data_IF_427543465031
#
_entry.id   IF_427543465031
#
_cell.length_a   1.000
_cell.length_b   1.000
_cell.length_c   1.000
_cell.angle_alpha   90.00
_cell.angle_beta   90.00
_cell.angle_gamma   90.00
#
_symmetry.space_group_name_H-M   'P 1'
#
loop_
_entity.id
_entity.type
_entity.pdbx_description
1 polymer ?
#
# COMPACT_ATOMS: atom_id res chain seq x y z
N UNK A 1 -32.61 -61.59 26.09
CA UNK A 1 -33.00 -60.54 25.13
C UNK A 1 -32.07 -59.61 25.09
N UNK A 2 -31.71 -58.91 23.72
CA UNK A 2 -30.90 -57.61 23.06
C UNK A 2 -30.63 -56.97 23.68
N UNK A 3 -29.65 -56.24 23.96
CA UNK A 3 -28.95 -55.13 22.82
C UNK A 3 -27.65 -54.86 23.19
N UNK A 4 -27.26 -54.59 22.00
CA UNK A 4 -25.62 -54.11 21.93
C UNK A 4 -25.57 -52.47 21.94
N UNK A 5 -24.38 -52.25 22.18
CA UNK A 5 -23.52 -51.34 21.65
C UNK A 5 -22.06 -50.74 22.08
N UNK A 6 -21.27 -51.38 21.08
CA UNK A 6 -19.81 -51.12 20.65
C UNK A 6 -20.01 -49.66 20.65
N UNK A 7 -18.82 -48.71 21.39
CA UNK A 7 -18.36 -47.20 21.15
C UNK A 7 -16.81 -47.30 20.85
N UNK A 8 -16.20 -47.21 19.80
CA UNK A 8 -14.91 -47.33 19.90
C UNK A 8 -13.90 -46.33 20.02
N UNK A 9 -12.79 -46.93 20.21
CA UNK A 9 -11.69 -46.02 20.57
C UNK A 9 -11.09 -45.18 19.58
N UNK A 10 -10.88 -43.78 20.11
CA UNK A 10 -10.08 -42.65 19.05
C UNK A 10 -9.07 -42.46 20.56
N UNK A 11 -8.14 -43.37 20.30
CA UNK A 11 -6.61 -42.12 20.53
C UNK A 11 -6.35 -40.81 20.10
N UNK A 12 -6.77 -39.76 20.86
CA UNK A 12 -6.53 -38.43 20.18
C UNK A 12 -4.93 -38.53 20.23
N UNK A 13 -4.67 -38.23 18.71
CA UNK A 13 -3.43 -37.75 18.32
C UNK A 13 -3.13 -36.52 18.30
N UNK A 14 -2.10 -36.05 19.02
CA UNK A 14 -1.95 -34.81 19.38
C UNK A 14 -0.41 -34.15 18.44
N UNK A 15 -1.32 -33.60 17.44
CA UNK A 15 -0.20 -33.34 16.49
C UNK A 15 0.20 -31.97 16.92
N UNK A 16 1.71 -31.61 17.34
CA UNK A 16 2.35 -30.75 17.55
C UNK A 16 3.16 -30.20 15.85
N UNK A 17 2.14 -29.24 15.57
CA UNK A 17 2.92 -28.63 14.60
C UNK A 17 3.66 -27.45 14.96
N UNK A 18 4.98 -27.25 15.97
CA UNK A 18 6.01 -26.85 15.94
C UNK A 18 6.81 -26.82 15.39
N UNK A 19 6.69 -26.14 14.18
CA UNK A 19 8.19 -26.18 13.45
C UNK A 19 8.12 -24.41 12.74
N UNK A 20 8.39 -23.98 14.26
CA UNK A 20 9.32 -22.34 13.95
C UNK A 20 10.39 -22.14 13.88
N UNK A 21 10.37 -23.02 12.25
CA UNK A 21 11.72 -22.40 11.54
C UNK A 21 11.61 -20.80 11.64
N UNK A 22 12.58 -20.63 12.02
CA UNK A 22 13.20 -19.05 12.13
C UNK A 22 13.52 -18.50 10.86
N UNK A 23 12.88 -18.64 9.84
CA UNK A 23 13.00 -17.68 8.70
C UNK A 23 14.43 -16.93 8.97
N UNK A 24 15.42 -17.12 8.58
CA UNK A 24 16.64 -15.72 8.64
C UNK A 24 16.22 -15.27 7.56
N UNK A 25 15.14 -13.61 7.64
CA UNK A 25 15.39 -12.81 6.86
C UNK A 25 16.65 -12.18 6.21
N UNK A 26 16.86 -12.54 5.08
CA UNK A 26 17.92 -12.13 4.33
C UNK A 26 18.07 -10.67 4.34
N UNK A 27 17.94 -10.03 4.71
CA UNK A 27 19.14 -8.62 5.60
C UNK A 27 19.75 -8.09 4.47
N UNK A 28 19.13 -7.31 3.43
CA UNK A 28 20.49 -6.67 2.04
C UNK A 28 20.35 -5.27 2.43
N UNK A 29 19.88 -4.39 3.51
CA UNK A 29 20.13 -3.12 3.80
C UNK A 29 21.87 -2.84 4.64
N UNK A 30 22.48 -4.25 4.69
CA UNK A 30 23.75 -3.90 5.26
C UNK A 30 24.92 -3.61 3.71
N UNK A 31 24.45 -4.51 2.49
CA UNK A 31 25.09 -4.88 1.29
C UNK A 31 24.84 -3.07 0.23
N UNK A 32 25.87 -2.14 0.25
CA UNK A 32 25.84 -1.32 -1.07
C UNK A 32 25.31 -1.82 -1.75
N UNK A 33 24.82 -0.97 -2.92
CA UNK A 33 24.08 -1.31 -4.26
C UNK A 33 24.28 -2.68 -5.24
N UNK A 34 25.73 -3.17 -5.36
CA UNK A 34 26.22 -3.82 -5.65
C UNK A 34 25.74 -5.26 -4.79
N UNK A 35 25.94 -5.30 -3.48
CA UNK A 35 25.86 -6.66 -2.93
C UNK A 35 24.50 -6.96 -2.43
N UNK A 36 23.60 -5.68 -2.77
CA UNK A 36 22.19 -6.08 -2.63
C UNK A 36 21.72 -7.17 -4.09
N UNK A 37 21.94 -6.19 -5.19
CA UNK A 37 21.70 -7.12 -6.81
C UNK A 37 22.80 -8.46 -6.54
N UNK A 38 23.58 -8.61 -6.26
CA UNK A 38 23.95 -9.95 -5.85
C UNK A 38 23.24 -10.92 -5.31
N UNK A 39 22.78 -10.46 -4.21
CA UNK A 39 21.55 -11.29 -3.32
C UNK A 39 20.29 -11.59 -4.31
N UNK A 40 19.77 -10.36 -4.44
CA UNK A 40 18.63 -10.80 -5.69
C UNK A 40 18.92 -11.71 -6.65
N UNK A 41 19.97 -11.78 -7.59
CA UNK A 41 20.60 -12.28 -8.79
C UNK A 41 20.08 -14.04 -8.16
N UNK A 42 19.81 -14.06 -6.63
CA UNK A 42 19.75 -15.80 -6.41
C UNK A 42 18.11 -15.92 -6.26
N UNK A 43 17.70 -14.94 -6.54
CA UNK A 43 16.02 -15.05 -6.23
C UNK A 43 15.56 -16.11 -7.66
N UNK A 44 14.31 -16.98 -6.75
CA UNK A 44 13.97 -17.94 -7.49
C UNK A 44 12.75 -17.14 -8.38
N UNK A 45 12.63 -17.37 -10.14
CA UNK A 45 12.12 -16.78 -10.55
C UNK A 45 10.70 -17.72 -10.80
N UNK A 46 9.71 -17.53 -10.18
CA UNK A 46 8.34 -18.40 -9.72
C UNK A 46 7.74 -18.07 -11.13
N UNK A 47 7.46 -16.81 -11.51
CA UNK A 47 6.51 -16.23 -12.75
C UNK A 47 4.91 -16.52 -12.14
N UNK A 48 4.40 -17.15 -12.79
CA UNK A 48 2.77 -16.78 -12.29
C UNK A 48 2.56 -18.16 -11.62
N UNK A 49 3.73 -19.26 -11.29
CA UNK A 49 3.63 -20.33 -10.56
C UNK A 49 2.93 -20.15 -8.81
N UNK A 50 2.43 -21.48 -8.71
CA UNK A 50 1.92 -20.96 -7.17
C UNK A 50 3.42 -21.23 -6.44
N UNK A 51 2.64 -21.74 -4.94
CA UNK A 51 3.43 -21.95 -3.77
C UNK A 51 4.10 -23.19 -3.77
N UNK A 52 5.71 -23.17 -3.58
CA UNK A 52 6.60 -24.67 -3.77
C UNK A 52 7.08 -24.67 -1.87
N UNK A 53 7.02 -25.36 -1.41
CA UNK A 53 7.71 -25.10 0.10
C UNK A 53 9.13 -25.38 -0.12
N UNK A 54 9.88 -25.96 -1.31
CA UNK A 54 11.33 -26.08 -1.97
C UNK A 54 11.96 -24.40 -1.53
N UNK A 55 11.24 -23.59 -1.81
CA UNK A 55 11.11 -22.24 -2.20
C UNK A 55 10.95 -21.09 -0.69
N UNK A 56 10.57 -21.75 0.44
CA UNK A 56 10.40 -21.31 1.71
C UNK A 56 11.27 -20.43 2.24
N UNK A 57 11.17 -19.63 2.84
CA UNK A 57 12.70 -18.95 3.34
C UNK A 57 13.44 -18.24 2.32
N UNK A 58 13.19 -18.03 0.97
CA UNK A 58 14.18 -17.75 -0.44
C UNK A 58 13.45 -16.71 -0.57
N UNK A 59 14.02 -15.67 -1.32
CA UNK A 59 13.78 -14.47 -2.06
C UNK A 59 13.58 -15.36 -3.50
N UNK A 60 11.70 -14.91 -3.81
CA UNK A 60 11.16 -15.20 -4.69
C UNK A 60 10.95 -14.04 -5.80
N UNK A 61 10.62 -13.91 -6.84
CA UNK A 61 10.08 -13.35 -7.97
C UNK A 61 8.59 -13.88 -8.44
N UNK A 62 7.56 -13.05 -8.27
CA UNK A 62 6.20 -13.78 -8.44
C UNK A 62 5.46 -12.59 -9.46
N UNK A 63 4.66 -13.31 -10.40
CA UNK A 63 3.78 -11.83 -11.13
C UNK A 63 2.89 -13.08 -10.99
N UNK A 64 1.55 -12.44 -10.87
CA UNK A 64 0.86 -12.07 -10.68
C UNK A 64 -0.88 -10.90 -10.98
N UNK A 65 -2.12 -11.27 -10.96
CA UNK A 65 -3.04 -9.93 -10.60
C UNK A 65 -3.03 -9.81 -9.12
N UNK A 66 -2.84 -8.60 -9.23
CA UNK A 66 -3.37 -7.72 -8.05
C UNK A 66 -4.49 -7.67 -7.56
N UNK A 67 -4.62 -8.48 -6.73
CA UNK A 67 -6.79 -8.73 -5.66
C UNK A 67 -6.36 -8.28 -4.88
N UNK A 68 -7.34 -6.85 -4.58
CA UNK A 68 -7.53 -6.17 -3.30
C UNK A 68 -8.80 -7.30 -2.68
N UNK A 69 -8.45 -7.78 -1.50
CA UNK A 69 -9.53 -8.15 -0.25
C UNK A 69 -9.49 -6.90 0.33
N UNK A 70 -8.99 -6.64 1.29
CA UNK A 70 -9.93 -5.69 1.99
C UNK A 70 -8.69 -4.32 1.87
N UNK A 71 -9.60 -3.13 1.41
CA UNK A 71 -9.23 -1.75 0.64
C UNK A 71 -8.53 -1.25 1.99
N UNK A 72 -7.18 -0.15 1.98
CA UNK A 72 -6.75 0.18 3.01
C UNK A 72 -8.29 1.60 3.93
N UNK A 73 -8.19 1.78 5.00
CA UNK A 73 -9.81 2.45 5.50
C UNK A 73 -8.89 3.56 6.09
N UNK A 74 -9.13 4.86 6.27
CA UNK A 74 -8.42 5.90 7.52
C UNK A 74 -9.72 6.05 8.42
N UNK A 75 -9.26 5.57 9.59
CA UNK A 75 -10.36 5.40 10.97
C UNK A 75 -10.58 6.63 11.45
N UNK A 76 -9.60 7.97 10.65
CA UNK A 76 -9.86 9.22 11.41
C UNK A 76 -11.29 10.29 10.38
N UNK A 77 -10.68 9.95 9.49
CA UNK A 77 -11.90 10.14 8.59
C UNK A 77 -12.68 9.90 7.90
N UNK A 78 -12.73 8.56 8.60
CA UNK A 78 -13.99 7.32 7.82
C UNK A 78 -14.09 7.18 6.29
N UNK A 79 -13.13 7.40 6.02
CA UNK A 79 -13.05 7.21 3.84
C UNK A 79 -12.28 5.82 3.84
N UNK A 80 -12.54 4.94 2.64
CA UNK A 80 -12.01 4.03 1.97
C UNK A 80 -11.36 4.44 0.93
N UNK A 81 -10.07 4.11 0.95
CA UNK A 81 -9.53 3.95 -0.56
C UNK A 81 -8.90 3.13 -1.49
N UNK A 82 -9.36 2.33 -2.38
CA UNK A 82 -9.08 1.00 -2.84
C UNK A 82 -7.62 0.76 -3.48
N UNK A 83 -6.94 0.64 -2.46
CA UNK A 83 -5.27 0.60 -2.48
C UNK A 83 -5.18 -0.44 -1.89
N UNK A 84 -3.77 -1.13 -1.55
CA UNK A 84 -3.55 -1.72 -0.42
C UNK A 84 -2.54 -1.37 0.89
N UNK A 85 -2.17 -0.17 0.28
CA UNK A 85 -1.62 0.70 1.31
C UNK A 85 -1.73 2.39 0.41
N UNK A 86 -2.29 3.14 1.98
CA UNK A 86 -2.25 4.52 1.79
C UNK A 86 -1.55 5.27 2.80
N UNK A 87 -0.71 6.33 2.04
CA UNK A 87 -0.41 7.01 2.95
C UNK A 87 -1.19 9.03 3.15
N UNK A 88 -1.48 9.19 4.31
CA UNK A 88 -1.98 10.98 4.08
C UNK A 88 -0.84 11.24 4.43
N UNK A 89 -0.67 12.75 3.84
CA UNK A 89 -0.58 14.01 4.61
C UNK A 89 -1.13 15.19 4.71
N UNK A 90 -1.36 15.96 5.78
CA UNK A 90 -1.95 17.00 6.03
C UNK A 90 -1.22 18.74 6.09
N UNK A 91 -2.05 18.87 5.12
CA UNK A 91 -1.59 20.49 5.35
C UNK A 91 -2.62 21.50 5.85
N UNK A 92 -2.02 22.70 6.55
CA UNK A 92 -2.59 23.35 7.74
C UNK A 92 -2.51 25.04 6.89
N UNK A 93 -3.73 25.48 6.22
CA UNK A 93 -4.53 26.79 6.05
C UNK A 93 -3.64 27.45 7.03
N UNK A 94 -2.33 28.84 6.30
CA UNK A 94 -2.07 30.00 7.00
C UNK A 94 -2.43 31.36 6.34
N UNK A 95 -2.58 32.41 7.40
CA UNK A 95 -2.06 33.86 6.57
C UNK A 95 -0.78 34.15 6.07
N UNK A 96 -0.84 34.53 5.27
CA UNK A 96 0.88 35.36 4.78
C UNK A 96 0.77 36.21 5.88
N UNK A 97 0.13 37.27 5.94
CA UNK A 97 0.08 38.34 6.52
C UNK A 97 -1.40 38.02 7.46
N UNK A 98 -0.71 38.56 8.53
CA UNK A 98 -1.75 38.22 10.07
C UNK A 98 -2.88 39.13 9.66
N UNK A 99 -2.49 40.58 9.47
CA UNK A 99 -3.83 41.79 9.61
C UNK A 99 -4.29 41.91 8.38
N UNK A 100 -4.26 41.35 7.58
CA UNK A 100 -4.55 41.11 6.34
C UNK A 100 -5.96 39.74 6.18
N UNK A 101 -7.48 39.77 5.15
CA UNK A 101 -8.35 39.08 5.36
C UNK A 101 -7.86 37.66 4.45
N UNK A 102 -8.32 36.67 4.68
CA UNK A 102 -8.07 35.44 4.01
C UNK A 102 -8.71 35.44 2.75
N UNK A 103 -7.52 36.02 1.95
CA UNK A 103 -8.10 36.20 0.07
C UNK A 103 -6.66 34.89 -0.32
N UNK A 104 -7.51 34.87 -1.72
CA UNK A 104 -6.22 33.46 -2.37
C UNK A 104 -4.99 34.00 -2.39
N UNK A 105 -4.42 35.07 -1.93
CA UNK A 105 -3.11 36.07 -2.54
C UNK A 105 -2.49 35.54 -1.31
N UNK A 106 -3.49 35.95 -0.15
CA UNK A 106 -2.80 36.15 1.35
C UNK A 106 -2.44 34.75 2.32
N UNK A 107 -3.11 33.33 1.56
CA UNK A 107 -3.29 32.34 1.85
C UNK A 107 -2.23 31.51 1.73
N UNK A 108 -1.52 30.89 1.93
CA UNK A 108 -0.82 29.34 1.88
C UNK A 108 -0.99 28.50 2.56
N UNK A 109 -1.14 27.17 2.02
CA UNK A 109 -0.66 25.54 2.62
C UNK A 109 0.71 25.55 3.31
N UNK A 110 0.80 25.33 4.44
CA UNK A 110 1.92 24.70 5.04
C UNK A 110 1.79 23.28 5.25
N UNK A 111 2.81 22.73 4.42
CA UNK A 111 2.78 20.71 4.49
C UNK A 111 3.62 20.52 6.11
N UNK A 112 3.32 19.72 6.31
CA UNK A 112 3.58 18.74 6.91
C UNK A 112 2.75 18.47 9.14
N UNK A 113 1.97 18.65 9.32
CA UNK A 113 1.07 18.43 10.16
C UNK A 113 0.95 17.23 10.71
N UNK A 114 0.15 16.54 9.79
CA UNK A 114 -0.49 14.92 9.94
C UNK A 114 -0.16 14.21 8.89
N UNK A 115 0.44 12.96 9.77
CA UNK A 115 0.64 11.82 8.74
C UNK A 115 -0.37 9.95 9.19
N UNK A 116 -0.66 9.94 8.29
CA UNK A 116 -1.29 8.44 8.19
C UNK A 116 -0.93 7.15 7.40
N UNK A 117 -0.62 6.14 7.94
CA UNK A 117 -0.08 5.04 7.31
C UNK A 117 -0.94 3.63 7.62
N UNK A 118 -2.28 3.70 5.96
CA UNK A 118 -3.44 2.62 6.33
C UNK A 118 -2.82 1.76 5.30
N UNK A 119 -3.05 0.16 5.87
CA UNK A 119 -3.06 -1.07 5.29
C UNK A 119 -4.10 -1.65 5.36
N UNK A 120 -4.80 -2.28 3.80
CA UNK A 120 -5.21 -3.21 3.41
C UNK A 120 -4.65 -4.51 3.33
N UNK A 121 -5.15 -5.22 2.57
CA UNK A 121 -4.87 -6.54 2.38
C UNK A 121 -5.10 -6.76 1.01
N UNK A 122 -3.77 -7.75 0.15
CA UNK A 122 -3.76 -7.76 -1.02
C UNK A 122 -2.87 -9.53 -1.06
N UNK A 123 -3.45 -9.76 -2.24
CA UNK A 123 -3.03 -10.92 -3.12
C UNK A 123 -2.22 -10.58 -4.27
N UNK A 124 -0.97 -11.64 -4.54
CA UNK A 124 -0.66 -11.57 -5.79
C UNK A 124 -0.77 -13.16 -6.46
N UNK A 125 -1.42 -13.01 -7.33
CA UNK A 125 -1.85 -14.74 -7.79
C UNK A 125 -2.39 -15.39 -6.78
N UNK A 126 -1.69 -16.67 -6.39
CA UNK A 126 -1.82 -17.39 -5.44
C UNK A 126 -1.26 -17.47 -4.12
N UNK A 127 -0.47 -15.85 -3.66
CA UNK A 127 0.16 -15.65 -2.70
C UNK A 127 -0.91 -14.21 -1.83
N UNK A 128 -0.66 -14.74 -0.81
CA UNK A 128 -0.93 -13.46 0.44
C UNK A 128 0.24 -12.96 0.54
N UNK A 129 -0.34 -11.10 0.32
CA UNK A 129 1.12 -10.51 0.62
C UNK A 129 1.39 -10.18 2.26
N UNK A 130 2.62 -10.05 2.66
CA UNK A 130 2.76 -9.97 4.10
C UNK A 130 2.72 -8.53 4.45
N UNK A 131 2.31 -8.46 5.96
CA UNK A 131 1.61 -6.97 6.51
C UNK A 131 3.05 -6.04 6.38
N UNK A 132 4.49 -6.59 6.62
CA UNK A 132 5.51 -5.81 6.40
C UNK A 132 5.87 -5.79 4.79
N UNK A 133 5.28 -6.32 3.81
CA UNK A 133 5.66 -6.46 2.84
C UNK A 133 4.57 -5.23 1.98
N UNK A 134 3.58 -5.01 2.54
CA UNK A 134 2.19 -3.77 2.44
C UNK A 134 2.81 -2.74 2.88
N UNK A 135 3.56 -2.58 4.03
CA UNK A 135 3.91 -1.19 4.59
C UNK A 135 5.44 -1.25 4.29
N UNK A 136 6.11 -1.91 3.27
CA UNK A 136 7.18 -1.04 2.26
C UNK A 136 6.62 -0.75 1.14
N UNK A 137 5.57 -1.08 0.85
CA UNK A 137 5.04 -0.63 -0.75
C UNK A 137 5.61 0.55 -0.85
N UNK A 138 5.96 1.29 -2.21
CA UNK A 138 6.22 2.13 -2.58
C UNK A 138 4.85 3.47 -2.98
N UNK A 139 4.59 4.55 -2.26
CA UNK A 139 3.43 4.80 -2.40
C UNK A 139 3.84 6.56 -3.25
N UNK A 140 3.27 6.48 -4.10
CA UNK A 140 3.91 8.21 -5.08
C UNK A 140 2.63 8.67 -6.37
N UNK A 141 1.30 7.94 -6.05
CA UNK A 141 0.79 8.18 -7.11
C UNK A 141 -0.47 8.61 -6.21
N UNK A 142 -1.30 9.46 -6.89
CA UNK A 142 -2.64 10.14 -6.41
C UNK A 142 -3.62 8.72 -6.77
N UNK A 143 -4.57 8.96 -5.35
CA UNK A 143 -5.73 8.08 -5.74
C UNK A 143 -6.66 8.66 -6.87
N UNK A 144 -7.19 6.82 -6.88
CA UNK A 144 -8.89 7.70 -7.64
C UNK A 144 -10.22 7.79 -6.44
N UNK A 145 -9.99 8.71 -6.27
CA UNK A 145 -10.89 9.30 -4.97
C UNK A 145 -12.51 9.59 -5.34
N UNK A 146 -13.15 8.37 -4.60
CA UNK A 146 -14.47 8.37 -5.28
C UNK A 146 -15.34 9.87 -4.12
N UNK A 147 -15.78 11.06 -5.05
CA UNK A 147 -16.49 12.28 -4.79
C UNK A 147 -17.69 11.52 -3.96
N UNK A 148 -18.72 10.81 -3.97
CA UNK A 148 -19.34 10.26 -3.11
C UNK A 148 -19.72 9.73 -1.86
N UNK A 149 -18.65 9.35 -1.42
CA UNK A 149 -18.30 8.03 -0.75
C UNK A 149 -17.06 9.87 0.42
N UNK A 150 -16.68 10.50 -0.48
CA UNK A 150 -15.85 11.53 0.48
C UNK A 150 -17.50 12.88 0.80
N UNK A 151 -18.52 13.25 -0.14
CA UNK A 151 -19.61 13.73 0.29
C UNK A 151 -20.39 13.14 1.23
N UNK A 152 -20.50 11.98 1.56
CA UNK A 152 -21.62 11.03 2.66
C UNK A 152 -20.38 10.78 4.03
N UNK A 153 -18.94 11.31 3.67
CA UNK A 153 -18.34 11.15 5.09
C UNK A 153 -18.30 13.03 5.40
N UNK A 154 -18.86 13.76 5.23
CA UNK A 154 -18.54 15.32 5.27
C UNK A 154 -17.19 15.99 4.27
N UNK A 155 -17.09 15.66 3.72
CA UNK A 155 -16.12 15.94 2.91
C UNK A 155 -15.86 16.29 1.43
N UNK A 156 -15.27 16.42 0.79
CA UNK A 156 -15.00 17.17 -0.75
C UNK A 156 -13.48 17.20 -1.29
N UNK A 157 -13.65 17.19 -2.44
CA UNK A 157 -12.23 17.61 -3.38
C UNK A 157 -11.76 18.81 -3.39
N UNK A 158 -10.61 19.27 -3.11
CA UNK A 158 -10.50 20.82 -2.78
C UNK A 158 -9.16 21.23 -3.78
N UNK A 159 -9.11 22.13 -4.32
CA UNK A 159 -7.74 22.27 -5.11
C UNK A 159 -7.47 23.55 -4.91
N UNK A 160 -6.43 24.24 -5.52
CA UNK A 160 -5.31 25.08 -4.87
C UNK A 160 -6.00 26.31 -5.84
N UNK A 161 -5.86 27.34 -4.77
CA UNK A 161 -6.38 29.03 -5.01
C UNK A 161 -6.18 29.68 -6.16
N UNK A 162 -5.71 29.20 -7.25
CA UNK A 162 -5.34 30.27 -8.03
C UNK A 162 -6.19 30.36 -9.42
N UNK A 163 -8.04 30.79 -8.80
CA UNK A 163 -8.25 31.54 -9.48
C UNK A 163 -9.41 30.40 -10.76
N UNK A 164 -9.99 29.61 -10.45
CA UNK A 164 -10.92 28.85 -10.54
C UNK A 164 -11.40 29.16 -12.24
N UNK A 165 -11.06 29.33 -13.17
CA UNK A 165 -11.63 29.54 -14.61
C UNK A 165 -11.14 28.62 -15.45
N UNK A 166 -10.08 27.90 -15.74
CA UNK A 166 -9.13 27.43 -16.68
C UNK A 166 -9.31 26.16 -16.88
N UNK A 167 -9.46 24.87 -17.68
CA UNK A 167 -9.22 23.90 -17.74
C UNK A 167 -7.52 22.71 -17.07
N UNK A 168 -7.07 23.90 -16.98
CA UNK A 168 -5.49 23.72 -16.36
C UNK A 168 -6.09 23.43 -14.74
N UNK A 169 -6.84 23.88 -14.64
CA UNK A 169 -7.16 23.58 -12.73
C UNK A 169 -7.73 21.93 -12.67
N UNK A 170 -8.39 21.77 -12.89
CA UNK A 170 -8.85 20.44 -13.26
C UNK A 170 -7.83 19.01 -13.39
N UNK A 171 -6.59 19.99 -13.72
CA UNK A 171 -5.27 18.81 -13.19
C UNK A 171 -4.45 19.30 -12.21
N UNK A 172 -4.95 20.56 -11.30
CA UNK A 172 -4.52 20.38 -9.72
C UNK A 172 -5.04 19.09 -9.32
N UNK A 173 -3.50 19.03 -8.19
CA UNK A 173 -3.55 17.89 -7.65
C UNK A 173 -4.66 17.94 -6.67
N UNK A 174 -5.59 16.75 -6.53
CA UNK A 174 -6.72 16.46 -5.49
C UNK A 174 -6.20 16.60 -4.11
N UNK A 175 -6.67 17.31 -3.20
CA UNK A 175 -6.96 17.31 -1.90
C UNK A 175 -8.31 17.04 -1.42
N UNK A 176 -7.90 16.33 0.10
CA UNK A 176 -9.28 16.33 0.27
C UNK A 176 -9.57 16.98 1.69
N UNK A 177 -10.84 17.98 1.93
CA UNK A 177 -11.08 19.05 2.73
C UNK A 177 -12.13 18.72 2.71
N UNK A 178 -12.68 19.40 3.94
CA UNK A 178 -14.19 19.60 4.37
C UNK A 178 -14.90 19.73 3.43
N UNK A 179 -16.27 19.59 3.45
CA UNK A 179 -17.52 20.34 2.33
C UNK A 179 -17.70 21.54 2.14
N UNK A 180 -17.35 22.22 3.10
CA UNK A 180 -17.13 23.87 3.33
C UNK A 180 -16.23 24.76 2.39
N UNK A 181 -14.76 23.91 2.34
CA UNK A 181 -13.55 24.15 1.38
C UNK A 181 -14.06 23.52 0.20
N UNK A 182 -14.59 22.86 -0.17
CA UNK A 182 -15.02 22.40 -1.66
C UNK A 182 -16.10 23.60 -2.22
N UNK A 183 -16.46 24.29 -1.27
CA UNK A 183 -17.66 25.10 -2.09
C UNK A 183 -16.80 26.27 -2.29
N UNK A 184 -15.69 26.48 -1.67
CA UNK A 184 -14.17 27.68 -1.78
C UNK A 184 -14.20 28.04 -0.79
N UNK A 185 -15.00 27.98 0.55
CA UNK A 185 -15.18 29.03 1.79
C UNK A 185 -14.15 28.40 2.90
N UNK A 186 -13.19 29.36 3.47
CA UNK A 186 -12.19 29.05 4.32
C UNK A 186 -11.40 29.76 4.80
N UNK A 187 -10.97 29.06 6.67
CA UNK A 187 -10.40 29.89 7.51
C UNK A 187 -9.33 29.11 7.92
N UNK A 188 -8.53 30.55 8.86
CA UNK A 188 -7.34 30.20 9.41
C UNK A 188 -7.27 28.96 9.89
N UNK A 189 -6.59 28.17 9.96
CA UNK A 189 -6.08 26.65 10.88
C UNK A 189 -7.13 25.21 9.99
N UNK A 190 -7.67 25.69 9.31
CA UNK A 190 -8.15 24.96 8.17
C UNK A 190 -7.78 23.84 7.63
N UNK A 191 -7.23 22.59 7.59
CA UNK A 191 -6.49 21.32 7.07
C UNK A 191 -7.42 20.42 5.84
N UNK A 192 -6.35 20.51 5.09
CA UNK A 192 -6.77 19.62 3.74
C UNK A 192 -5.27 18.36 3.96
N UNK A 193 -6.39 17.36 2.95
CA UNK A 193 -5.25 16.17 3.41
C UNK A 193 -5.11 15.62 1.50
N UNK A 194 -3.32 15.45 1.42
CA UNK A 194 -3.21 14.40 0.40
C UNK A 194 -2.86 12.99 0.95
N UNK A 195 -3.34 12.52 -0.22
CA UNK A 195 -3.29 10.83 -0.51
C UNK A 195 -2.18 10.58 -1.51
N UNK A 196 -1.09 9.37 -1.26
CA UNK A 196 -0.43 8.81 -2.00
C UNK A 196 -0.59 7.07 -1.74
N UNK A 197 -0.76 6.42 -3.31
CA UNK A 197 -1.01 5.06 -3.00
C UNK A 197 0.31 4.89 -3.93
N UNK A 198 0.18 3.16 -4.08
CA UNK A 198 0.95 2.39 -4.70
C UNK A 198 0.44 2.77 -6.30
N UNK A 199 1.39 2.36 -7.26
CA UNK A 199 0.90 2.70 -8.75
C UNK A 199 0.40 1.65 -9.30
N UNK A 200 0.38 0.19 -9.24
CA UNK A 200 0.09 -1.01 -9.18
C UNK A 200 -1.84 -0.55 -9.42
N UNK A 201 -2.58 -0.92 -9.85
CA UNK A 201 -3.99 -0.52 -9.50
C UNK A 201 -4.54 -2.45 -9.14
N UNK A 202 -5.37 -2.55 -8.45
CA UNK A 202 -6.05 -3.82 -8.68
C UNK A 202 -6.87 -4.51 -9.37
N UNK A 203 -6.52 -5.38 -9.79
CA UNK A 203 -6.73 -6.08 -11.52
C UNK A 203 -6.00 -6.44 -12.03
N UNK A 204 -4.30 -5.43 -11.92
CA UNK A 204 -3.46 -5.47 -12.96
C UNK A 204 -2.63 -6.21 -12.70
N UNK A 205 -1.60 -6.97 -13.77
CA UNK A 205 -0.57 -7.59 -13.69
C UNK A 205 0.44 -6.78 -13.13
N UNK A 206 1.21 -7.70 -11.93
CA UNK A 206 2.02 -7.30 -11.41
C UNK A 206 2.85 -7.93 -11.57
N UNK A 207 4.35 -7.86 -11.01
CA UNK A 207 5.69 -8.96 -10.67
C UNK A 207 6.02 -8.21 -9.06
N UNK A 208 6.00 -9.23 -8.16
CA UNK A 208 6.75 -9.11 -6.81
C UNK A 208 8.03 -9.53 -6.67
N UNK A 209 8.47 -8.76 -5.93
CA UNK A 209 9.70 -9.56 -5.16
C UNK A 209 9.74 -9.76 -3.38
N UNK A 210 9.87 -10.51 -3.35
CA UNK A 210 9.94 -10.78 -2.09
C UNK A 210 10.46 -12.10 -1.14
N UNK A 211 10.55 -12.54 0.40
CA UNK A 211 10.61 -13.90 0.66
C UNK A 211 9.01 -14.85 0.80
N UNK A 212 9.57 -16.19 0.27
CA UNK A 212 7.95 -17.13 0.41
C UNK A 212 8.27 -17.41 1.72
N UNK A 213 7.02 -17.01 2.04
CA UNK A 213 6.96 -18.62 3.43
C UNK A 213 5.63 -18.92 3.57
N UNK A 214 5.30 -19.84 3.49
CA UNK A 214 4.00 -20.87 3.01
C UNK A 214 3.52 -19.93 1.45
N UNK A 215 2.34 -20.25 1.48
CA UNK A 215 1.13 -19.11 0.75
C UNK A 215 1.99 -17.49 0.96
N UNK A 216 2.47 -17.35 1.49
CA UNK A 216 2.54 -15.55 1.86
C UNK A 216 4.23 -15.16 1.30
N UNK A 217 3.75 -13.71 0.69
CA UNK A 217 5.29 -13.22 0.40
C UNK A 217 5.48 -12.26 1.15
N UNK A 218 6.85 -11.81 2.17
CA UNK A 218 7.28 -11.12 2.90
C UNK A 218 7.50 -10.07 2.52
N UNK A 219 8.25 -8.97 2.72
CA UNK A 219 9.14 -8.07 2.42
C UNK A 219 10.31 -8.33 2.29
N UNK A 220 11.22 -8.28 1.15
CA UNK A 220 12.97 -8.24 1.45
C UNK A 220 13.50 -6.75 1.46
N UNK A 221 14.43 -6.77 2.50
CA UNK A 221 14.84 -5.19 3.12
C UNK A 221 15.26 -4.47 2.24
N UNK A 222 15.13 -3.56 2.30
CA UNK A 222 16.84 -2.86 1.16
C UNK A 222 16.11 -3.18 -0.51
N UNK A 223 14.67 -3.36 -0.74
CA UNK A 223 14.34 -3.25 -2.16
C UNK A 223 14.26 -1.73 -1.97
N UNK A 224 13.90 -1.03 -3.53
CA UNK A 224 13.59 0.17 -3.61
C UNK A 224 12.26 0.13 -3.48
N UNK A 225 11.70 -0.82 -4.75
CA UNK A 225 10.30 -1.05 -5.14
C UNK A 225 10.17 -2.96 -5.23
N UNK A 226 9.32 -3.04 -4.25
CA UNK A 226 8.74 -4.89 -3.98
C UNK A 226 7.71 -5.11 -5.10
N UNK A 227 7.06 -4.09 -5.58
CA UNK A 227 5.73 -4.27 -6.81
C UNK A 227 6.27 -3.46 -7.82
N UNK A 228 5.96 -4.08 -9.25
CA UNK A 228 6.44 -3.19 -10.25
C UNK A 228 5.00 -3.78 -11.07
N UNK A 229 4.97 -2.78 -12.26
CA UNK A 229 3.62 -3.17 -13.32
C UNK A 229 4.01 -4.18 -14.14
N UNK A 230 3.23 -4.81 -14.59
CA UNK A 230 3.37 -5.96 -15.69
C UNK A 230 3.80 -7.08 -14.83
N UNK A 231 3.82 -8.33 -16.05
CA UNK A 231 4.47 -9.19 -15.82
C UNK A 231 6.18 -9.00 -16.23
N UNK A 232 6.89 -9.34 -15.47
CA UNK A 232 8.27 -9.27 -15.72
C UNK A 232 9.23 -10.30 -15.84
N UNK A 233 10.12 -10.87 -16.55
CA UNK A 233 11.13 -11.69 -16.31
C UNK A 233 12.12 -11.16 -15.08
N UNK A 234 13.13 -11.91 -14.52
CA UNK A 234 13.44 -12.08 -13.78
C UNK A 234 14.88 -11.19 -13.68
N UNK A 235 15.31 -10.56 -14.86
CA UNK A 235 16.68 -10.14 -15.27
C UNK A 235 16.07 -7.87 -15.03
N UNK A 236 14.95 -8.35 -15.70
CA UNK A 236 13.99 -6.51 -15.53
C UNK A 236 13.68 -6.37 -14.27
N UNK A 237 13.03 -7.35 -13.61
CA UNK A 237 12.11 -6.90 -12.33
C UNK A 237 13.63 -6.80 -11.09
N UNK A 238 14.61 -7.32 -11.34
CA UNK A 238 16.07 -7.45 -10.38
C UNK A 238 16.28 -5.74 -10.70
N UNK A 239 16.53 -5.81 -12.19
CA UNK A 239 17.18 -3.91 -12.56
C UNK A 239 16.28 -2.63 -11.92
N UNK A 240 14.90 -2.92 -11.82
CA UNK A 240 13.81 -2.08 -10.95
C UNK A 240 13.64 -1.86 -9.74
N UNK A 241 14.03 -3.39 -9.02
CA UNK A 241 14.04 -3.29 -7.99
C UNK A 241 15.26 -2.79 -7.28
N UNK A 242 16.15 -2.79 -7.55
CA UNK A 242 17.66 -2.26 -7.38
C UNK A 242 18.10 -0.87 -7.60
N UNK A 243 17.56 -0.26 -8.85
CA UNK A 243 17.50 0.67 -9.31
C UNK A 243 16.23 2.18 -9.76
N UNK A 244 16.16 2.93 -9.10
CA UNK A 244 15.34 4.08 -8.83
C UNK A 244 15.15 4.66 -9.83
#
# INVERSE_FOLDING_TARGET
MSLSNKSRRKAGLLILAVTGLLAVTPMLSGCGGSGREEALKQAIYVGTGGYDPANDGKIVIVCGKLELLEPAYDEDLGITIEAPRVMRSGQKLKKKELNQGMTGNNMEWNSNFQYGDFIGKADVGEFHLGEDFLQNMMVRYDPDLDEKMLEEAGYAIVRDFKGNTREEDKNARPYVGTARMGRGVYEEGDVRYDYTVPGPKPGEMVTIIGIQNQDTINYVEGTYENMLSGELDKDTAIHKTTHP
#
